data_IF_742890081188
#
_entry.id   IF_742890081188
#
_cell.length_a   1.000
_cell.length_b   1.000
_cell.length_c   1.000
_cell.angle_alpha   90.00
_cell.angle_beta   90.00
_cell.angle_gamma   90.00
#
_symmetry.space_group_name_H-M   'P 1'
#
loop_
_entity.id
_entity.type
_entity.pdbx_description
1 polymer ?
#
# COMPACT_ATOMS: atom_id res chain seq x y z
N UNK A 1 38.97 -46.84 47.23
CA UNK A 1 39.10 -46.03 45.97
C UNK A 1 38.18 -46.32 44.89
N UNK A 2 37.05 -45.32 44.68
CA UNK A 2 35.89 -45.71 43.71
C UNK A 2 35.26 -44.65 43.76
N UNK A 3 35.13 -44.24 42.20
CA UNK A 3 34.65 -43.08 41.78
C UNK A 3 33.29 -43.26 41.21
N UNK A 4 32.63 -42.41 42.02
CA UNK A 4 31.03 -42.41 42.35
C UNK A 4 30.75 -41.02 40.94
N UNK A 5 30.17 -41.70 40.35
CA UNK A 5 29.74 -41.64 39.10
C UNK A 5 28.40 -40.51 39.19
N UNK A 6 28.00 -39.39 38.57
CA UNK A 6 26.82 -38.52 38.34
C UNK A 6 25.69 -39.37 37.71
N UNK A 7 24.28 -39.44 38.35
CA UNK A 7 23.19 -39.56 37.34
C UNK A 7 22.94 -38.50 36.32
N UNK A 8 22.38 -39.12 35.54
CA UNK A 8 21.85 -38.51 34.16
C UNK A 8 20.49 -37.91 35.16
N UNK A 9 20.25 -36.31 34.50
CA UNK A 9 18.89 -36.29 35.05
C UNK A 9 18.11 -35.50 33.58
N UNK A 10 16.93 -36.25 32.85
CA UNK A 10 15.88 -36.04 31.59
C UNK A 10 15.65 -34.69 31.80
N UNK A 11 15.96 -34.34 30.35
CA UNK A 11 15.32 -33.04 29.74
C UNK A 11 13.78 -33.08 29.51
N UNK A 12 13.28 -32.37 30.59
CA UNK A 12 11.73 -32.03 29.60
C UNK A 12 11.81 -30.94 28.74
N UNK A 13 11.33 -30.93 27.55
CA UNK A 13 11.23 -29.11 26.84
C UNK A 13 10.35 -28.22 27.40
N UNK A 14 10.47 -27.37 28.28
CA UNK A 14 10.28 -26.27 28.67
C UNK A 14 9.82 -25.55 27.46
N UNK A 15 8.07 -25.52 27.18
CA UNK A 15 7.40 -25.36 26.48
C UNK A 15 7.23 -22.98 26.67
N UNK A 16 7.63 -22.57 25.85
CA UNK A 16 7.51 -21.17 25.94
C UNK A 16 6.06 -21.05 25.53
N UNK A 17 5.50 -20.45 25.92
CA UNK A 17 4.02 -19.88 25.82
C UNK A 17 4.33 -18.75 24.66
N UNK A 18 3.54 -18.94 23.59
CA UNK A 18 3.26 -17.90 22.31
C UNK A 18 3.11 -16.51 22.59
N UNK A 19 3.85 -15.58 22.70
CA UNK A 19 3.54 -14.12 22.90
C UNK A 19 3.06 -13.72 21.57
N UNK A 20 2.03 -14.05 20.97
CA UNK A 20 2.00 -13.67 19.46
C UNK A 20 0.20 -12.92 19.75
N UNK A 21 0.05 -11.18 19.73
CA UNK A 21 -1.25 -10.38 19.91
C UNK A 21 -0.86 -9.89 21.18
N UNK A 22 -0.42 -8.55 20.85
CA UNK A 22 -1.10 -7.66 22.67
C UNK A 22 -0.95 -5.75 21.89
N UNK A 23 -1.03 -5.87 20.83
CA UNK A 23 -0.81 -4.26 20.40
C UNK A 23 -1.71 -3.02 20.99
N UNK A 24 -3.03 -3.44 21.36
CA UNK A 24 -3.95 -2.40 21.42
C UNK A 24 -4.91 -2.46 22.36
N UNK A 25 -4.46 -3.17 23.65
CA UNK A 25 -5.33 -3.64 25.26
C UNK A 25 -4.66 -2.90 26.09
N UNK A 26 -3.34 -2.18 25.87
CA UNK A 26 -2.25 -1.86 27.01
C UNK A 26 -2.56 -0.11 27.78
N UNK A 27 -3.58 0.37 26.44
CA UNK A 27 -3.58 1.94 27.17
C UNK A 27 -4.53 2.18 28.25
N UNK A 28 -5.89 1.08 28.09
CA UNK A 28 -7.11 1.76 29.39
C UNK A 28 -6.53 0.74 30.39
N UNK A 29 -5.67 -0.16 30.32
CA UNK A 29 -5.51 -1.48 31.92
C UNK A 29 -4.25 -0.61 32.27
N UNK A 30 -3.59 0.29 31.87
CA UNK A 30 -2.65 1.10 32.89
C UNK A 30 -3.72 2.70 33.65
N UNK A 31 -4.65 2.99 32.94
CA UNK A 31 -5.10 4.08 33.77
C UNK A 31 -5.80 3.83 35.47
N UNK A 32 -6.54 2.35 35.08
CA UNK A 32 -7.10 2.14 36.79
C UNK A 32 -5.93 1.65 37.48
N UNK A 33 -4.53 1.61 37.38
CA UNK A 33 -3.77 1.04 38.42
C UNK A 33 -2.80 2.65 38.82
N UNK A 34 -3.44 3.80 37.89
CA UNK A 34 -2.87 5.23 38.43
C UNK A 34 -2.67 5.92 39.08
N UNK A 35 -1.45 5.90 39.99
CA UNK A 35 -1.30 6.34 41.53
C UNK A 35 -2.08 7.96 41.40
N UNK A 36 -2.76 8.23 42.62
CA UNK A 36 -3.53 9.91 42.48
C UNK A 36 -2.70 10.71 41.84
N UNK A 37 -1.68 11.04 41.82
CA UNK A 37 -0.58 12.26 41.78
C UNK A 37 -0.39 12.10 39.70
N UNK A 38 -0.27 10.60 39.05
CA UNK A 38 0.06 10.21 38.18
C UNK A 38 -1.10 10.69 37.06
N UNK A 39 -2.37 10.23 37.88
CA UNK A 39 -3.94 10.46 37.35
C UNK A 39 -3.74 12.54 37.47
N UNK A 40 -3.29 13.10 38.34
CA UNK A 40 -3.46 14.71 38.27
C UNK A 40 -2.43 15.03 37.10
N UNK A 41 -1.14 14.16 37.16
CA UNK A 41 -0.49 14.92 36.12
C UNK A 41 -1.14 14.59 34.67
N UNK A 42 -1.86 13.65 34.30
CA UNK A 42 -2.24 13.12 33.28
C UNK A 42 -3.55 14.31 32.85
N UNK A 43 -4.34 14.52 34.07
CA UNK A 43 -5.48 15.60 33.28
C UNK A 43 -4.57 17.03 33.39
N UNK A 44 -3.77 16.90 34.09
CA UNK A 44 -2.61 18.34 33.64
C UNK A 44 -2.27 18.63 32.10
N UNK A 45 -2.02 17.31 31.87
CA UNK A 45 -1.18 17.25 30.36
C UNK A 45 -2.48 17.24 29.71
N UNK A 46 -3.57 16.65 29.66
CA UNK A 46 -4.56 16.71 28.99
C UNK A 46 -5.31 18.05 28.66
N UNK A 47 -5.53 18.79 29.43
CA UNK A 47 -5.90 20.14 29.82
C UNK A 47 -5.08 21.10 28.75
N UNK A 48 -3.98 21.12 29.36
CA UNK A 48 -2.62 21.75 28.40
C UNK A 48 -2.92 21.49 27.11
N UNK A 49 -3.04 20.08 26.53
CA UNK A 49 -2.86 20.05 25.31
C UNK A 49 -4.80 19.92 24.62
N UNK A 50 -5.36 20.27 25.13
CA UNK A 50 -6.97 20.53 24.64
C UNK A 50 -6.66 22.18 24.59
N UNK A 51 -6.06 23.09 25.67
CA UNK A 51 -6.25 24.27 25.37
C UNK A 51 -5.14 24.87 23.94
N UNK A 52 -3.89 23.70 23.92
CA UNK A 52 -2.92 24.31 22.90
C UNK A 52 -3.51 24.08 21.70
N UNK A 53 -4.27 23.26 21.52
CA UNK A 53 -4.93 22.95 20.69
C UNK A 53 -6.16 24.01 20.02
N UNK A 54 -7.30 23.97 21.46
CA UNK A 54 -7.83 25.32 20.96
C UNK A 54 -7.38 26.31 20.52
N UNK A 55 -6.17 27.05 20.91
CA UNK A 55 -5.34 28.03 20.38
C UNK A 55 -4.95 28.11 19.07
N UNK A 56 -4.36 26.67 19.15
CA UNK A 56 -4.14 26.26 17.42
C UNK A 56 -4.91 26.87 16.31
N UNK A 57 -6.40 25.75 16.46
CA UNK A 57 -7.26 26.13 15.93
C UNK A 57 -8.00 27.06 15.77
N UNK A 58 -7.80 28.58 16.65
CA UNK A 58 -8.37 29.86 16.66
C UNK A 58 -7.51 30.51 15.92
N UNK A 59 -6.45 30.44 16.35
CA UNK A 59 -5.26 31.10 15.66
C UNK A 59 -5.40 30.43 14.02
N UNK A 60 -5.21 29.56 13.39
CA UNK A 60 -5.83 29.06 12.18
C UNK A 60 -6.40 29.87 11.61
N UNK A 61 -7.81 29.92 12.35
CA UNK A 61 -8.96 30.43 11.91
C UNK A 61 -8.58 32.06 11.60
N UNK A 62 -8.53 32.56 12.30
CA UNK A 62 -7.63 34.19 12.34
C UNK A 62 -7.17 33.89 11.17
N UNK A 63 -6.62 33.21 10.72
CA UNK A 63 -5.14 33.61 9.65
C UNK A 63 -6.00 33.09 8.46
N UNK A 64 -7.21 32.12 8.40
CA UNK A 64 -7.52 31.42 7.25
C UNK A 64 -8.75 33.16 6.84
N UNK A 65 -9.04 33.75 7.79
CA UNK A 65 -9.76 34.47 7.91
C UNK A 65 -9.08 36.14 7.03
N UNK A 66 -7.58 36.16 7.53
CA UNK A 66 -7.02 37.07 6.73
C UNK A 66 -6.29 36.63 5.74
N UNK A 67 -5.86 35.68 4.80
CA UNK A 67 -6.07 35.12 3.63
C UNK A 67 -6.70 35.49 3.03
N UNK A 68 -8.14 35.00 3.55
CA UNK A 68 -9.37 35.14 2.43
C UNK A 68 -10.23 35.84 2.13
N UNK A 69 -10.15 37.02 2.89
CA UNK A 69 -10.40 38.53 3.50
C UNK A 69 -9.27 39.62 2.69
N UNK A 70 -9.52 39.40 2.10
CA UNK A 70 -8.60 40.61 1.74
C UNK A 70 -8.96 42.34 2.64
N UNK A 71 -7.78 43.00 1.80
CA UNK A 71 -7.52 44.60 2.70
C UNK A 71 -8.72 45.68 2.22
N UNK A 72 -9.59 45.78 2.81
CA UNK A 72 -10.32 47.48 2.24
C UNK A 72 -11.57 46.54 0.85
N UNK A 73 -11.90 45.46 1.24
CA UNK A 73 -12.94 44.49 0.91
C UNK A 73 -12.44 44.24 -1.10
N UNK A 74 -10.92 44.13 -1.33
CA UNK A 74 -11.05 43.20 -2.79
C UNK A 74 -10.56 42.16 -2.13
N UNK A 75 -11.02 41.38 -3.27
CA UNK A 75 -10.75 40.09 -3.55
C UNK A 75 -8.69 39.69 -3.48
N UNK A 76 -8.55 39.14 -2.44
CA UNK A 76 -6.98 38.80 -2.32
C UNK A 76 -6.51 37.98 -3.62
N UNK A 77 -5.10 38.61 -4.22
CA UNK A 77 -4.85 37.98 -5.24
C UNK A 77 -4.37 36.42 -5.58
N UNK A 78 -5.16 35.47 -5.79
CA UNK A 78 -4.73 33.95 -6.49
C UNK A 78 -3.48 34.24 -7.55
N UNK A 79 -3.02 32.97 -7.05
CA UNK A 79 -1.71 32.93 -8.46
C UNK A 79 -2.54 32.22 -9.57
N UNK A 80 -1.86 33.06 -10.90
CA UNK A 80 -2.26 32.34 -11.87
C UNK A 80 -1.65 30.73 -12.29
N UNK A 81 -2.45 30.58 -13.03
CA UNK A 81 -1.83 28.96 -13.63
C UNK A 81 -0.82 28.74 -14.00
N UNK A 82 0.11 29.41 -14.53
CA UNK A 82 1.76 29.27 -15.08
C UNK A 82 2.36 30.25 -14.03
N UNK A 83 1.73 30.60 -12.76
CA UNK A 83 2.75 31.18 -11.48
C UNK A 83 2.80 29.58 -10.48
N UNK A 84 1.67 29.13 -10.50
CA UNK A 84 1.41 27.78 -9.79
C UNK A 84 2.04 26.97 -10.58
N UNK A 85 2.54 26.49 -12.10
CA UNK A 85 3.23 25.42 -12.65
C UNK A 85 4.71 25.87 -12.26
N UNK A 86 5.33 27.01 -12.01
CA UNK A 86 6.54 27.65 -12.40
C UNK A 86 6.95 27.42 -11.06
N UNK A 87 6.15 27.42 -9.54
CA UNK A 87 6.33 27.45 -8.35
C UNK A 87 6.53 25.67 -7.97
N UNK A 88 5.85 25.24 -8.49
CA UNK A 88 5.14 23.72 -8.75
C UNK A 88 6.82 23.36 -9.32
N UNK A 89 7.71 23.85 -10.07
CA UNK A 89 8.36 23.28 -10.61
C UNK A 89 9.70 23.67 -9.98
N UNK A 90 9.97 24.90 -9.19
CA UNK A 90 10.59 25.42 -8.70
C UNK A 90 11.04 24.49 -7.10
N UNK A 91 9.80 23.87 -6.96
CA UNK A 91 10.04 23.43 -5.67
C UNK A 91 10.21 21.72 -6.05
N UNK A 92 9.91 21.19 -7.27
CA UNK A 92 10.42 19.83 -7.66
C UNK A 92 12.21 20.06 -7.90
N UNK A 93 12.58 21.14 -8.18
CA UNK A 93 13.64 21.56 -8.67
C UNK A 93 14.64 21.51 -7.51
N UNK A 94 14.08 21.97 -6.44
CA UNK A 94 15.07 22.25 -5.22
C UNK A 94 14.83 21.08 -4.55
N UNK A 95 14.12 20.18 -4.51
CA UNK A 95 13.87 19.03 -3.86
C UNK A 95 15.25 17.71 -4.50
N UNK A 96 14.79 17.92 -5.74
CA UNK A 96 16.26 17.27 -6.49
C UNK A 96 17.59 17.80 -6.07
N UNK A 97 17.80 18.83 -5.76
CA UNK A 97 18.68 19.20 -5.45
C UNK A 97 19.31 19.25 -4.11
N UNK A 98 18.22 18.87 -3.29
CA UNK A 98 18.65 18.40 -1.32
C UNK A 98 18.98 17.02 -1.53
N UNK A 99 17.45 16.29 -1.78
CA UNK A 99 17.46 15.25 -1.98
C UNK A 99 17.98 13.98 -2.86
N UNK A 100 19.56 13.60 -2.69
CA UNK A 100 20.13 12.58 -3.39
C UNK A 100 19.40 11.37 -4.22
N UNK A 101 19.07 10.99 -3.29
CA UNK A 101 18.21 9.56 -3.60
C UNK A 101 16.87 9.76 -4.55
N UNK A 102 17.15 9.35 -6.04
CA UNK A 102 15.80 9.44 -6.85
C UNK A 102 14.61 8.82 -6.32
N UNK A 103 14.44 7.39 -5.17
CA UNK A 103 13.99 6.94 -5.13
C UNK A 103 12.88 7.78 -3.42
N UNK A 104 13.62 8.36 -3.43
CA UNK A 104 13.39 9.91 -2.18
C UNK A 104 12.53 10.86 -2.48
N UNK A 105 12.31 10.83 -3.93
CA UNK A 105 12.05 12.21 -4.74
C UNK A 105 10.60 12.11 -5.11
N UNK A 106 9.78 11.41 -4.17
CA UNK A 106 8.63 11.31 -4.71
C UNK A 106 7.73 12.39 -4.12
N UNK A 107 6.76 12.96 -4.71
CA UNK A 107 5.79 14.19 -4.35
C UNK A 107 5.07 13.66 -2.80
N UNK A 108 4.90 12.81 -2.54
CA UNK A 108 4.39 11.94 -2.02
C UNK A 108 5.00 12.05 0.02
N UNK A 109 6.36 11.59 -0.59
CA UNK A 109 7.06 11.83 0.31
C UNK A 109 7.45 13.11 1.00
N UNK A 110 7.66 14.19 0.11
CA UNK A 110 7.78 15.31 0.67
C UNK A 110 5.95 16.04 0.93
N UNK A 111 4.70 15.37 0.61
CA UNK A 111 3.97 15.64 1.59
C UNK A 111 3.85 15.44 2.75
N UNK A 112 4.67 14.05 3.06
CA UNK A 112 4.49 13.36 4.83
C UNK A 112 5.77 13.92 5.09
N UNK A 113 6.31 14.97 4.81
CA UNK A 113 7.80 15.60 5.58
C UNK A 113 7.08 17.29 5.54
N UNK A 114 5.63 17.52 4.62
CA UNK A 114 5.37 18.93 5.08
C UNK A 114 4.50 18.60 6.36
N UNK A 115 3.67 17.24 6.35
CA UNK A 115 2.64 17.41 7.50
C UNK A 115 3.43 16.38 9.12
N UNK A 116 4.15 17.69 9.46
CA UNK A 116 4.73 17.17 10.32
C UNK A 116 4.14 16.67 11.52
N UNK A 117 3.05 17.20 11.81
CA UNK A 117 1.57 16.38 12.95
C UNK A 117 1.21 15.51 12.41
N UNK A 118 1.22 14.82 11.12
CA UNK A 118 0.79 13.78 10.55
C UNK A 118 -0.82 13.89 10.83
N UNK A 119 -1.33 14.53 10.81
CA UNK A 119 -2.80 15.07 10.42
C UNK A 119 -3.30 14.73 9.52
N UNK A 120 -2.62 14.53 8.16
CA UNK A 120 -2.96 13.97 6.74
C UNK A 120 -3.19 15.35 5.92
N UNK A 121 -3.04 16.40 6.65
CA UNK A 121 -3.55 17.64 6.03
C UNK A 121 -2.37 19.09 6.63
N UNK A 122 -1.97 19.56 5.23
CA UNK A 122 -0.85 20.79 5.51
C UNK A 122 -1.87 21.87 5.51
N UNK A 123 -1.34 23.02 6.68
CA UNK A 123 -1.03 23.95 7.40
C UNK A 123 -0.70 24.92 6.39
N UNK A 124 -0.90 26.25 6.69
CA UNK A 124 -0.38 27.50 5.59
C UNK A 124 1.36 27.42 6.38
N UNK A 125 1.25 27.19 7.62
CA UNK A 125 2.28 27.41 8.44
C UNK A 125 3.42 26.47 8.39
N UNK A 126 2.99 25.04 8.12
CA UNK A 126 3.83 23.63 7.49
C UNK A 126 4.14 24.13 6.21
N UNK A 127 3.26 24.65 5.41
CA UNK A 127 3.67 25.08 4.32
C UNK A 127 5.15 26.08 4.06
N UNK A 128 5.05 27.26 5.02
CA UNK A 128 6.09 28.17 4.47
C UNK A 128 7.48 27.73 5.39
N UNK A 129 7.03 26.86 6.76
CA UNK A 129 7.92 25.78 7.32
C UNK A 129 8.90 25.45 6.49
N UNK A 130 8.15 24.71 5.68
CA UNK A 130 8.82 24.53 4.06
C UNK A 130 9.66 24.58 3.21
N UNK A 131 8.92 25.58 2.84
CA UNK A 131 9.61 26.64 1.58
C UNK A 131 10.75 27.41 2.22
N UNK A 132 11.05 27.74 3.27
CA UNK A 132 11.81 28.59 4.04
C UNK A 132 12.91 28.17 4.92
N UNK A 133 12.70 27.00 5.72
CA UNK A 133 13.56 26.57 6.67
C UNK A 133 14.42 24.93 5.72
N UNK A 134 13.53 24.71 5.47
CA UNK A 134 13.80 22.74 4.25
C UNK A 134 14.40 23.33 3.06
N UNK A 135 13.57 24.04 2.15
CA UNK A 135 14.16 24.20 0.70
C UNK A 135 15.00 25.55 0.79
N UNK A 136 15.06 26.29 2.21
CA UNK A 136 16.15 27.56 2.44
C UNK A 136 15.61 28.63 0.50
N UNK A 137 14.14 28.98 0.29
CA UNK A 137 14.06 29.79 -0.56
C UNK A 137 13.69 30.81 0.40
N UNK A 138 14.58 31.82 0.79
CA UNK A 138 14.40 33.64 1.38
C UNK A 138 13.45 34.21 0.75
N UNK A 139 12.86 35.33 1.52
CA UNK A 139 11.98 35.98 1.09
C UNK A 139 11.71 37.03 -0.22
N UNK A 140 13.29 37.31 -0.33
CA UNK A 140 13.72 38.13 -1.01
C UNK A 140 13.64 36.95 -2.58
N UNK A 141 13.66 35.90 -2.48
CA UNK A 141 13.36 34.68 -3.89
C UNK A 141 11.89 34.45 -3.98
N UNK A 142 11.47 34.23 -3.02
CA UNK A 142 10.05 33.73 -2.94
C UNK A 142 8.85 34.94 -2.35
N UNK A 143 8.46 35.77 -2.45
CA UNK A 143 7.81 36.78 -1.43
C UNK A 143 7.26 36.21 -0.55
N UNK A 144 6.47 36.51 0.46
CA UNK A 144 5.05 36.39 1.54
C UNK A 144 4.11 36.24 0.44
N UNK A 145 3.85 37.33 -0.02
CA UNK A 145 2.46 37.61 -0.93
C UNK A 145 2.41 36.35 -2.58
N UNK A 146 3.53 35.99 -2.67
CA UNK A 146 3.74 34.93 -3.62
C UNK A 146 3.06 33.58 -3.04
N UNK A 147 4.09 33.33 -1.66
CA UNK A 147 3.42 31.96 -0.92
C UNK A 147 2.08 31.98 -1.15
N UNK A 148 1.05 33.17 -0.06
CA UNK A 148 0.16 33.41 -0.08
C UNK A 148 -1.16 33.29 -1.34
N UNK A 149 -1.04 33.81 -2.17
CA UNK A 149 -1.36 33.32 -3.76
C UNK A 149 -1.54 32.53 -3.71
N UNK A 150 0.04 30.95 -3.46
CA UNK A 150 0.02 30.20 -4.19
C UNK A 150 -1.19 29.30 -3.34
N UNK A 151 -0.95 29.14 -1.87
CA UNK A 151 -1.66 28.52 -0.67
C UNK A 151 -3.09 28.94 -1.03
N UNK A 152 -3.50 30.28 -1.77
CA UNK A 152 -5.00 30.40 -2.09
C UNK A 152 -5.55 29.77 -3.35
N UNK A 153 -4.50 29.25 -4.40
CA UNK A 153 -4.54 28.69 -5.48
C UNK A 153 -4.51 27.12 -5.03
N UNK A 154 -3.62 26.38 -4.30
CA UNK A 154 -4.24 24.98 -3.85
C UNK A 154 -5.20 24.52 -2.98
N UNK A 155 -5.91 25.36 -2.03
CA UNK A 155 -6.83 25.36 -0.98
C UNK A 155 -7.78 25.81 -1.83
N UNK A 156 -8.49 25.00 -3.29
CA UNK A 156 -9.49 25.00 -4.01
C UNK A 156 -10.69 25.47 -3.35
N UNK A 157 -10.65 24.28 -2.59
CA UNK A 157 -11.98 24.72 -1.38
C UNK A 157 -12.19 25.10 -0.37
N UNK A 158 -11.63 26.29 -0.47
CA UNK A 158 -10.98 27.29 0.82
C UNK A 158 -11.39 26.77 2.19
N UNK A 159 -10.75 25.27 2.27
CA UNK A 159 -11.02 25.06 3.58
C UNK A 159 -10.10 25.20 4.52
N UNK A 160 -9.19 25.89 4.27
CA UNK A 160 -7.92 26.07 5.03
C UNK A 160 -6.46 25.09 5.48
N UNK A 161 -7.11 24.35 4.55
CA UNK A 161 -6.24 22.94 4.68
C UNK A 161 -6.11 22.26 3.34
N UNK A 162 -4.67 22.14 2.89
CA UNK A 162 -4.16 21.20 1.80
C UNK A 162 -4.24 19.92 2.14
N UNK A 163 -5.35 19.58 0.91
CA UNK A 163 -5.18 17.51 1.22
C UNK A 163 -4.22 17.18 0.29
N UNK A 164 -3.64 15.66 0.95
CA UNK A 164 -2.81 14.99 -0.48
C UNK A 164 -3.14 14.74 -1.71
N UNK A 165 -4.39 15.28 -1.91
CA UNK A 165 -4.96 14.85 -3.37
C UNK A 165 -4.47 16.46 -3.69
N UNK A 166 -4.91 17.81 -3.51
CA UNK A 166 -4.35 18.88 -3.69
C UNK A 166 -3.14 18.93 -3.91
N UNK A 167 -2.62 18.82 -2.70
CA UNK A 167 -1.00 18.58 -3.03
C UNK A 167 -0.38 18.02 -4.42
N UNK A 168 -0.65 16.79 -4.19
CA UNK A 168 -0.28 16.03 -4.94
C UNK A 168 -0.77 16.51 -6.90
N UNK A 169 -1.77 17.10 -7.09
CA UNK A 169 -2.49 17.50 -8.03
C UNK A 169 -1.48 18.83 -8.18
N UNK A 170 -1.29 19.84 -7.72
CA UNK A 170 -0.25 20.63 -7.75
C UNK A 170 1.11 20.01 -8.03
N UNK A 171 1.66 19.33 -7.99
CA UNK A 171 3.22 18.67 -7.98
C UNK A 171 3.44 17.78 -9.39
N UNK A 172 2.04 17.51 -9.75
CA UNK A 172 1.90 17.32 -11.43
C UNK A 172 1.86 17.98 -12.26
N UNK A 173 1.41 19.39 -12.01
CA UNK A 173 1.31 20.41 -13.26
C UNK A 173 2.64 20.99 -13.03
N UNK A 174 3.81 21.29 -12.21
CA UNK A 174 4.68 21.26 -12.44
C UNK A 174 6.00 20.53 -13.49
N UNK A 175 5.62 18.76 -12.92
CA UNK A 175 6.30 17.16 -14.01
C UNK A 175 5.22 18.03 -15.38
N UNK A 176 4.61 18.71 -15.68
CA UNK A 176 3.99 18.60 -17.28
C UNK A 176 4.85 19.59 -17.64
N UNK A 177 5.47 20.46 -17.29
CA UNK A 177 6.32 21.52 -18.01
C UNK A 177 7.93 21.05 -18.20
N UNK A 178 8.22 19.82 -16.99
CA UNK A 178 9.38 19.25 -17.28
C UNK A 178 9.12 17.90 -17.86
N UNK A 179 8.04 17.40 -18.21
CA UNK A 179 7.99 16.18 -19.00
C UNK A 179 8.24 16.28 -20.85
N UNK A 180 8.05 17.78 -20.89
CA UNK A 180 8.51 17.93 -22.26
C UNK A 180 9.82 18.00 -22.38
N UNK A 181 10.78 17.48 -21.21
CA UNK A 181 11.96 17.49 -21.46
C UNK A 181 12.69 16.45 -20.86
N UNK A 182 11.78 15.48 -20.79
CA UNK A 182 12.07 13.46 -20.08
C UNK A 182 10.94 13.09 -20.81
N UNK A 183 10.79 12.63 -21.47
CA UNK A 183 10.23 11.42 -22.47
C UNK A 183 10.70 9.88 -22.67
N UNK A 184 12.08 9.82 -21.61
CA UNK A 184 12.50 8.70 -21.40
C UNK A 184 12.45 7.74 -20.29
N UNK A 185 11.20 8.49 -19.48
CA UNK A 185 10.64 7.42 -18.46
C UNK A 185 9.51 6.94 -19.15
N UNK A 186 8.48 7.41 -19.70
CA UNK A 186 7.29 6.78 -20.59
C UNK A 186 8.08 5.86 -21.36
N UNK A 187 8.75 6.26 -22.69
CA UNK A 187 9.36 5.19 -23.32
C UNK A 187 9.60 3.68 -22.27
N UNK A 188 10.48 3.80 -21.46
CA UNK A 188 11.28 3.34 -20.44
C UNK A 188 9.80 2.21 -19.89
N UNK A 189 8.85 2.90 -19.39
CA UNK A 189 7.43 2.38 -19.01
C UNK A 189 6.86 1.41 -19.82
N UNK A 190 6.74 2.08 -21.16
CA UNK A 190 6.18 1.32 -22.87
C UNK A 190 7.00 0.21 -23.13
N UNK A 191 8.21 0.28 -22.87
CA UNK A 191 9.44 -0.84 -23.28
C UNK A 191 9.05 -2.29 -21.60
N UNK A 192 9.25 -1.36 -20.85
CA UNK A 192 8.95 -2.74 -19.58
C UNK A 192 7.82 -3.36 -19.86
N UNK A 193 6.40 -2.57 -20.32
CA UNK A 193 5.37 -2.91 -20.00
C UNK A 193 5.09 -3.99 -21.32
N UNK A 194 5.83 -3.57 -22.60
CA UNK A 194 5.46 -4.65 -23.90
C UNK A 194 6.66 -5.76 -23.44
N UNK A 195 7.85 -5.87 -23.03
CA UNK A 195 8.22 -7.12 -22.45
C UNK A 195 7.89 -8.09 -21.34
N UNK A 196 6.46 -7.68 -20.21
CA UNK A 196 5.91 -8.39 -19.92
C UNK A 196 4.79 -8.73 -20.43
N UNK A 197 4.08 -8.15 -21.80
CA UNK A 197 3.12 -9.02 -22.35
C UNK A 197 3.71 -9.96 -23.25
N UNK A 198 5.07 -9.72 -23.95
CA UNK A 198 5.56 -10.87 -24.59
C UNK A 198 5.86 -12.37 -23.63
N UNK A 199 6.49 -12.09 -22.45
CA UNK A 199 6.45 -13.04 -21.60
C UNK A 199 5.09 -13.79 -20.56
N UNK A 200 4.07 -12.85 -20.74
CA UNK A 200 2.78 -13.41 -20.52
C UNK A 200 2.13 -14.11 -21.87
N UNK A 201 1.88 -13.66 -22.77
CA UNK A 201 2.29 -14.48 -24.41
C UNK A 201 2.58 -15.60 -24.20
N UNK A 202 4.19 -15.84 -24.19
CA UNK A 202 4.79 -16.82 -24.43
C UNK A 202 4.34 -17.74 -22.78
N UNK A 203 3.90 -17.22 -22.31
CA UNK A 203 3.50 -18.30 -20.97
C UNK A 203 2.30 -19.05 -21.25
N UNK A 204 1.23 -18.29 -21.86
CA UNK A 204 0.46 -18.57 -22.33
C UNK A 204 0.51 -19.64 -23.67
N UNK A 205 1.17 -19.50 -24.34
CA UNK A 205 1.44 -20.51 -25.19
C UNK A 205 2.33 -21.67 -24.87
N UNK A 206 3.27 -21.65 -23.73
CA UNK A 206 3.58 -23.17 -23.31
C UNK A 206 2.71 -23.67 -22.37
N UNK A 207 1.75 -23.12 -21.83
CA UNK A 207 0.58 -23.49 -20.82
C UNK A 207 -0.19 -23.85 -22.15
N UNK A 208 -0.96 -23.57 -22.87
CA UNK A 208 -1.48 -24.10 -24.61
C UNK A 208 -1.11 -25.49 -24.76
N UNK A 209 0.00 -25.47 -24.98
CA UNK A 209 1.03 -26.82 -25.03
C UNK A 209 1.12 -28.00 -24.81
N UNK A 210 1.21 -27.77 -23.25
CA UNK A 210 0.96 -28.51 -22.42
C UNK A 210 -0.15 -29.43 -22.23
N UNK A 211 -1.11 -28.21 -21.93
CA UNK A 211 -2.49 -28.58 -21.85
C UNK A 211 -3.18 -29.50 -23.20
N UNK A 212 -2.55 -29.26 -24.65
CA UNK A 212 -3.13 -29.97 -25.40
C UNK A 212 -2.79 -31.61 -25.13
N UNK A 213 -1.16 -31.25 -24.63
CA UNK A 213 0.03 -32.68 -24.78
C UNK A 213 -1.16 -33.51 -23.58
N UNK A 214 -1.27 -33.18 -22.59
CA UNK A 214 -2.02 -33.62 -21.33
C UNK A 214 -3.22 -34.41 -22.18
N UNK A 215 -4.45 -33.59 -22.61
CA UNK A 215 -5.29 -34.18 -23.25
C UNK A 215 -5.51 -35.35 -24.60
N UNK A 216 -4.01 -35.06 -25.30
CA UNK A 216 -3.60 -36.35 -26.29
C UNK A 216 -3.45 -37.64 -25.22
N UNK A 217 -2.69 -37.50 -23.78
CA UNK A 217 -2.31 -38.48 -23.15
C UNK A 217 -4.03 -39.22 -22.40
N UNK A 218 -4.27 -37.90 -22.58
CA UNK A 218 -5.76 -38.91 -21.68
C UNK A 218 -6.66 -39.14 -22.48
N UNK A 219 -6.86 -38.75 -23.64
CA UNK A 219 -7.50 -39.65 -24.68
C UNK A 219 -7.16 -40.36 -24.87
N UNK A 220 -5.95 -41.21 -25.21
CA UNK A 220 -4.94 -42.02 -24.82
C UNK A 220 -5.43 -43.07 -24.15
N UNK A 221 -5.06 -42.90 -22.43
CA UNK A 221 -5.92 -43.11 -21.80
C UNK A 221 -7.49 -44.01 -21.36
N UNK A 222 -8.66 -42.89 -21.86
CA UNK A 222 -9.77 -43.31 -22.17
C UNK A 222 -10.13 -44.32 -23.22
N UNK A 223 -9.36 -44.36 -24.35
CA UNK A 223 -9.34 -45.69 -25.24
C UNK A 223 -8.93 -46.77 -24.86
N UNK A 224 -7.97 -46.46 -24.13
CA UNK A 224 -7.21 -47.86 -23.53
C UNK A 224 -8.13 -48.29 -22.79
N UNK A 225 -8.61 -47.82 -21.84
CA UNK A 225 -9.63 -48.26 -20.54
C UNK A 225 -10.83 -48.41 -21.23
N UNK A 226 -11.38 -48.19 -22.66
CA UNK A 226 -12.75 -48.17 -22.99
C UNK A 226 -12.54 -49.80 -23.86
N UNK A 227 -11.30 -49.84 -24.81
CA UNK A 227 -11.07 -51.09 -24.81
C UNK A 227 -10.83 -52.27 -23.89
N UNK A 228 -10.19 -51.70 -22.52
CA UNK A 228 -9.89 -52.89 -21.93
C UNK A 228 -11.08 -53.28 -21.13
N UNK A 229 -12.15 -52.46 -21.07
CA UNK A 229 -13.32 -52.37 -20.39
C UNK A 229 -14.38 -53.44 -21.51
N UNK A 230 -14.37 -53.17 -22.51
CA UNK A 230 -15.28 -54.33 -23.84
C UNK A 230 -14.28 -55.90 -23.78
N UNK A 231 -13.14 -55.42 -23.41
CA UNK A 231 -12.34 -56.94 -23.64
C UNK A 231 -13.22 -57.54 -22.35
N UNK A 232 -12.84 -56.97 -20.96
CA UNK A 232 -13.48 -57.56 -19.68
C UNK A 232 -15.02 -57.85 -19.65
N UNK A 233 -15.39 -56.85 -20.21
CA UNK A 233 -17.82 -57.36 -20.31
C UNK A 233 -17.56 -58.97 -21.09
N UNK A 234 -16.63 -58.38 -22.46
CA UNK A 234 -17.20 -59.50 -23.40
C UNK A 234 -16.54 -60.93 -23.01
N UNK A 235 -15.49 -61.54 -22.13
CA UNK A 235 -15.02 -62.01 -21.28
C UNK A 235 -16.24 -61.98 -20.37
N UNK A 236 -16.97 -62.11 -19.55
CA UNK A 236 -17.59 -62.15 -18.63
C UNK A 236 -18.65 -62.58 -19.18
N UNK A 237 -19.28 -62.37 -20.55
CA UNK A 237 -20.42 -62.83 -21.40
C UNK A 237 -20.18 -64.23 -21.69
N UNK A 238 -18.97 -64.31 -22.26
CA UNK A 238 -19.08 -66.08 -22.69
C UNK A 238 -18.57 -66.86 -21.56
N UNK A 239 -18.07 -66.31 -20.63
CA UNK A 239 -18.05 -67.21 -19.11
C UNK A 239 -19.64 -67.42 -18.54
N UNK A 240 -20.79 -66.90 -18.89
CA UNK A 240 -22.10 -66.98 -18.26
C UNK A 240 -22.73 -67.61 -19.37
N UNK A 241 -22.38 -68.39 -20.61
CA UNK A 241 -22.81 -69.12 -21.23
C UNK A 241 -22.93 -70.53 -21.45
N UNK A 242 -21.82 -71.04 -20.21
CA UNK A 242 -21.60 -72.41 -19.56
C UNK A 242 -21.61 -72.69 -18.60
N UNK A 243 -22.66 -72.56 -18.16
CA UNK A 243 -23.34 -73.01 -17.23
C UNK A 243 -24.40 -74.06 -17.64
N UNK A 244 -23.47 -74.97 -17.83
CA UNK A 244 -24.41 -76.64 -18.39
C UNK A 244 -25.34 -76.96 -16.65
N UNK A 245 -26.45 -76.69 -17.72
CA UNK A 245 -27.52 -77.21 -16.32
C UNK A 245 -27.31 -78.97 -15.59
N UNK A 246 -27.06 -79.35 -14.57
CA UNK A 246 -26.77 -80.32 -14.05
C UNK A 246 -27.63 -81.27 -14.44
N UNK A 247 -26.97 -82.32 -15.15
CA UNK A 247 -27.91 -83.80 -15.63
C UNK A 247 -27.01 -84.31 -14.29
N UNK A 248 -28.26 -85.41 -14.02
CA UNK A 248 -27.50 -86.28 -12.65
C UNK A 248 -27.43 -87.72 -13.38
N UNK A 249 -26.51 -88.37 -13.26
CA UNK A 249 -25.91 -89.78 -14.08
C UNK A 249 -26.85 -91.13 -13.68
N UNK A 250 -28.09 -90.83 -13.90
CA UNK A 250 -28.77 -92.05 -13.20
C UNK A 250 -29.94 -91.77 -14.46
N UNK A 251 -30.05 -92.12 -15.46
CA UNK A 251 -31.57 -92.14 -16.08
C UNK A 251 -30.65 -92.86 -17.49
N UNK A 252 -31.44 -94.33 -17.18
CA UNK A 252 -31.37 -95.46 -18.26
C UNK A 252 -33.10 -95.46 -19.05
N UNK A 253 -33.29 -94.95 -19.93
CA UNK A 253 -34.68 -95.32 -20.80
C UNK A 253 -34.16 -96.06 -21.94
N UNK A 254 -35.23 -97.27 -21.96
CA UNK A 254 -35.49 -98.54 -22.88
C UNK A 254 -35.10 -97.90 -24.23
#
# INVERSE_FOLDING_TARGET
MEVTVLPKSQGHPFQLPNLSSHGRASSALQSEFSSPGRRALLRKREKSMKMSAQLKAESRERLNHRLFEGADGQTPRVATLTEVEHVAELLQRRTNEIILDPRARGWYKMFVNLDDDCSGKITYWELEDMVRNELALPRNQFPDEQLQAIWRALDADKSGLISCGEFGHFMRMGLKSTAVASNWKQKAFKASQARAAQIREERFRLQADRNSSMETDMASKRNNASTMHSVSVGQMSSRSSDKQAWRSPRAYIF
#
